data_IF_989343807388
#
_entry.id   IF_989343807388
#
_cell.length_a   1.000
_cell.length_b   1.000
_cell.length_c   1.000
_cell.angle_alpha   90.00
_cell.angle_beta   90.00
_cell.angle_gamma   90.00
#
_symmetry.space_group_name_H-M   'P 1'
#
loop_
_entity.id
_entity.type
_entity.pdbx_description
1 polymer ?
#
# COMPACT_ATOMS: atom_id res chain seq x y z
N UNK A 1 8.12 -0.73 0.21
CA UNK A 1 7.74 -2.07 -0.08
C UNK A 1 8.20 -1.97 -1.97
N UNK A 2 8.96 -1.52 -2.22
CA UNK A 2 8.96 -2.11 -3.70
C UNK A 2 10.76 -2.31 -3.39
N UNK A 3 11.03 -3.71 -3.65
CA UNK A 3 12.26 -3.92 -4.18
C UNK A 3 12.91 -3.30 -5.59
N UNK A 4 14.02 -2.87 -5.30
CA UNK A 4 14.78 -1.76 -6.54
C UNK A 4 15.81 -3.50 -7.81
N UNK A 5 15.57 -4.57 -7.25
CA UNK A 5 15.81 -5.90 -7.89
C UNK A 5 14.93 -7.22 -7.10
N UNK A 6 15.13 -8.41 -7.78
CA UNK A 6 14.42 -9.85 -7.15
C UNK A 6 15.42 -10.30 -5.76
N UNK A 7 16.75 -9.84 -5.77
CA UNK A 7 17.03 -10.33 -5.07
C UNK A 7 16.64 -9.77 -3.74
N UNK A 8 16.87 -8.58 -3.53
CA UNK A 8 15.82 -7.80 -2.28
C UNK A 8 14.71 -8.03 -2.09
N UNK A 9 13.60 -8.87 -2.78
CA UNK A 9 12.71 -9.43 -2.56
C UNK A 9 12.56 -10.88 -1.73
N UNK A 10 13.65 -11.95 -1.76
CA UNK A 10 13.94 -12.86 -1.52
C UNK A 10 13.65 -12.88 -0.74
N UNK A 11 12.82 -14.07 0.34
CA UNK A 11 12.45 -14.74 2.06
C UNK A 11 13.95 -14.47 2.47
N UNK A 12 15.01 -14.83 2.01
CA UNK A 12 16.16 -14.84 2.81
C UNK A 12 16.80 -13.92 2.49
N UNK A 13 17.61 -13.08 3.53
CA UNK A 13 17.94 -12.14 3.15
C UNK A 13 19.33 -12.16 2.88
N UNK A 14 19.74 -11.57 1.46
CA UNK A 14 20.89 -11.92 0.36
C UNK A 14 21.67 -10.75 0.17
N UNK A 15 20.95 -9.26 0.53
CA UNK A 15 21.12 -8.02 0.01
C UNK A 15 21.32 -7.08 1.44
N UNK A 16 22.14 -5.91 1.54
CA UNK A 16 21.84 -5.00 2.84
C UNK A 16 20.66 -4.21 3.04
N UNK A 17 20.14 -3.84 1.59
CA UNK A 17 19.15 -3.60 1.49
C UNK A 17 17.88 -4.27 1.46
N UNK A 18 16.68 -5.08 1.73
CA UNK A 18 15.62 -5.91 1.60
C UNK A 18 14.75 -5.60 2.20
N UNK A 19 13.45 -6.14 1.48
CA UNK A 19 11.85 -5.92 1.70
C UNK A 19 11.70 -7.41 1.84
N UNK A 20 12.34 -8.78 1.37
CA UNK A 20 11.38 -9.53 1.57
C UNK A 20 9.80 -9.98 0.60
N UNK A 21 8.81 -10.65 1.21
CA UNK A 21 7.53 -10.29 0.70
C UNK A 21 6.72 -9.27 0.73
N UNK A 22 7.05 -7.97 1.26
CA UNK A 22 6.12 -6.85 1.34
C UNK A 22 5.42 -6.17 0.27
N UNK A 23 6.64 -6.33 -0.55
CA UNK A 23 5.38 -5.91 -2.09
C UNK A 23 4.69 -6.42 -2.35
N UNK A 24 3.96 -7.60 -1.69
CA UNK A 24 3.00 -8.43 -1.94
C UNK A 24 1.57 -8.03 -1.39
N UNK A 25 2.04 -6.92 -0.41
CA UNK A 25 0.87 -6.15 0.88
C UNK A 25 0.13 -5.46 0.11
N UNK A 26 0.65 -4.51 -0.97
CA UNK A 26 -0.51 -3.49 -1.73
C UNK A 26 -1.13 -4.41 -2.19
N UNK A 27 -1.04 -5.31 -3.09
CA UNK A 27 -1.75 -6.50 -4.26
C UNK A 27 -3.15 -6.98 -3.00
N UNK A 28 -2.34 -7.44 -2.05
CA UNK A 28 -3.08 -8.24 -1.24
C UNK A 28 -4.55 -7.36 -0.44
N UNK A 29 -4.01 -6.04 0.16
CA UNK A 29 -4.87 -4.97 0.35
C UNK A 29 -6.09 -4.61 -0.93
N UNK A 30 -5.21 -4.50 -1.83
CA UNK A 30 -6.50 -3.75 -2.81
C UNK A 30 -7.84 -4.77 -3.28
N UNK A 31 -6.75 -6.26 -2.47
CA UNK A 31 -7.98 -7.18 -3.56
C UNK A 31 -8.99 -7.58 -2.02
N UNK A 32 -8.49 -7.67 -0.70
CA UNK A 32 -9.04 -8.30 -0.21
C UNK A 32 -9.61 -6.77 1.19
N UNK A 33 -8.99 -5.56 0.79
CA UNK A 33 -9.61 -4.54 1.47
C UNK A 33 -9.63 -3.44 0.47
N UNK A 34 -10.65 -3.41 -0.31
CA UNK A 34 -11.12 -2.48 -0.98
C UNK A 34 -11.96 -1.46 -0.64
N UNK A 35 -12.11 -1.04 0.73
CA UNK A 35 -12.57 -0.43 1.61
C UNK A 35 -11.46 0.71 1.94
N UNK A 36 -10.40 0.24 1.91
CA UNK A 36 -9.20 1.27 2.38
C UNK A 36 -8.46 2.38 1.08
N UNK A 37 -8.18 3.18 1.55
CA UNK A 37 -7.15 4.24 0.70
C UNK A 37 -5.78 3.87 0.68
N UNK A 38 -5.54 3.50 -0.54
CA UNK A 38 -4.06 3.09 -0.61
C UNK A 38 -3.24 3.86 -1.78
N UNK A 39 -2.47 4.56 -0.94
CA UNK A 39 -1.33 5.31 -2.00
C UNK A 39 -0.38 4.78 -1.82
N UNK A 40 0.68 4.40 -3.02
CA UNK A 40 2.06 3.77 -3.12
C UNK A 40 2.80 5.15 -3.58
N UNK A 41 4.08 5.44 -2.81
CA UNK A 41 4.75 6.70 -2.81
C UNK A 41 6.27 5.98 -3.77
N UNK A 42 6.93 6.83 -4.24
CA UNK A 42 8.01 6.42 -4.66
C UNK A 42 9.25 7.25 -3.82
N UNK A 43 9.50 6.61 -2.68
CA UNK A 43 10.62 7.13 -1.29
C UNK A 43 11.39 6.51 -1.81
N UNK A 44 13.03 6.84 -1.39
CA UNK A 44 14.02 6.32 -1.39
C UNK A 44 13.83 5.22 0.29
N UNK A 45 14.56 4.07 0.13
CA UNK A 45 15.23 3.43 -0.90
C UNK A 45 14.54 2.47 -1.72
N UNK A 46 13.16 2.14 -1.15
CA UNK A 46 12.01 1.14 -1.29
C UNK A 46 10.81 1.44 -1.39
N UNK A 47 10.58 2.87 -1.13
CA UNK A 47 8.95 3.41 -1.63
C UNK A 47 8.46 3.04 -0.09
N UNK A 48 7.37 3.64 0.12
CA UNK A 48 6.49 3.41 0.81
C UNK A 48 5.19 3.07 0.30
N UNK A 49 3.88 2.63 1.57
CA UNK A 49 2.61 2.71 1.19
C UNK A 49 1.90 3.45 2.29
N UNK A 50 1.01 4.18 2.10
CA UNK A 50 -0.03 5.20 3.01
C UNK A 50 -1.28 4.27 2.49
N UNK A 51 -1.69 3.79 4.03
CA UNK A 51 -2.52 3.00 3.67
C UNK A 51 -3.55 4.32 5.03
N UNK A 52 -4.82 4.39 4.52
CA UNK A 52 -5.82 5.64 5.47
C UNK A 52 -7.47 4.58 5.52
N UNK A 53 -8.24 4.74 6.34
CA UNK A 53 -9.89 4.97 6.30
C UNK A 53 -9.58 3.24 6.98
N UNK A 54 -8.54 2.91 8.45
CA UNK A 54 -8.10 1.93 8.93
C UNK A 54 -9.73 1.36 10.12
N UNK A 55 -9.93 0.64 10.33
CA UNK A 55 -11.13 0.76 11.42
C UNK A 55 -11.02 -0.63 11.80
N UNK A 56 -10.82 -0.37 13.18
CA UNK A 56 -10.40 -0.99 13.93
C UNK A 56 -11.21 -2.41 14.45
N UNK A 57 -12.88 -2.04 14.16
CA UNK A 57 -13.97 -3.21 14.04
C UNK A 57 -13.55 -4.15 13.31
N UNK A 58 -13.19 -3.67 12.09
CA UNK A 58 -12.85 -4.32 10.68
C UNK A 58 -11.82 -5.64 10.83
N UNK A 59 -12.79 -7.17 10.73
CA UNK A 59 -12.02 -8.64 10.79
C UNK A 59 -11.67 -9.41 10.03
N UNK A 60 -11.50 -8.26 8.68
CA UNK A 60 -11.60 -9.18 7.42
C UNK A 60 -10.70 -9.72 7.21
N UNK A 61 -9.03 -9.02 7.47
CA UNK A 61 -7.64 -9.72 7.29
C UNK A 61 -8.01 -10.97 8.59
N UNK A 62 -8.24 -10.51 9.78
CA UNK A 62 -8.22 -11.72 10.82
C UNK A 62 -9.01 -13.12 10.15
N UNK A 63 -10.55 -12.82 10.36
CA UNK A 63 -11.33 -13.95 9.94
C UNK A 63 -10.85 -14.46 8.40
N UNK A 64 -10.08 -13.84 7.61
CA UNK A 64 -9.61 -14.36 6.58
C UNK A 64 -8.21 -15.23 6.54
N UNK A 65 -7.69 -14.95 7.16
CA UNK A 65 -6.13 -14.81 7.36
C UNK A 65 -5.72 -16.49 6.36
N UNK A 66 -5.79 -17.29 7.15
CA UNK A 66 -5.57 -18.33 6.67
C UNK A 66 -5.72 -18.66 4.79
N UNK A 67 -6.62 -18.25 4.08
CA UNK A 67 -6.60 -18.15 2.76
C UNK A 67 -6.17 -16.98 2.27
N UNK A 68 -5.82 -15.80 2.67
CA UNK A 68 -4.96 -15.05 2.02
C UNK A 68 -3.45 -15.12 2.54
N UNK A 69 -2.38 -15.86 3.86
CA UNK A 69 -1.63 -16.44 3.64
C UNK A 69 -1.31 -17.56 2.60
N UNK A 70 -2.31 -17.95 2.39
CA UNK A 70 -2.05 -19.29 1.33
C UNK A 70 -2.09 -18.90 0.06
N UNK A 71 -2.92 -18.00 -0.85
CA UNK A 71 -2.91 -17.24 -1.72
C UNK A 71 -1.92 -16.01 -2.03
N UNK A 72 -1.07 -15.12 -1.19
CA UNK A 72 -0.25 -14.26 -1.17
C UNK A 72 1.03 -14.77 -0.84
N UNK A 73 1.61 -15.56 -0.10
CA UNK A 73 2.72 -16.45 0.32
C UNK A 73 2.70 -17.76 -0.25
N UNK A 74 1.70 -18.43 0.06
CA UNK A 74 2.65 -19.49 0.10
C UNK A 74 2.04 -20.53 -1.90
N UNK A 75 1.22 -19.60 -2.37
CA UNK A 75 1.08 -19.94 -3.83
C UNK A 75 1.54 -18.93 -4.81
N UNK A 76 1.62 -17.82 -3.83
CA UNK A 76 2.32 -16.96 -5.04
C UNK A 76 3.93 -16.68 -5.28
N UNK A 77 4.42 -16.21 -6.39
CA UNK A 77 5.80 -16.39 -7.00
C UNK A 77 6.63 -15.64 -5.74
N UNK A 78 7.63 -15.95 -5.50
CA UNK A 78 8.73 -15.26 -4.50
C UNK A 78 9.57 -14.07 -5.39
N UNK A 79 9.09 -14.32 -6.88
CA UNK A 79 9.79 -13.61 -7.86
C UNK A 79 8.91 -12.18 -7.84
N UNK A 80 9.20 -10.76 -7.72
CA UNK A 80 7.92 -9.88 -8.02
C UNK A 80 8.73 -9.10 -9.15
N UNK A 81 7.21 -8.96 -10.24
CA UNK A 81 6.95 -8.63 -11.60
C UNK A 81 7.83 -7.70 -11.71
N UNK A 82 7.95 -7.05 -13.05
CA UNK A 82 9.10 -6.14 -13.57
C UNK A 82 8.19 -4.68 -13.03
N UNK A 83 7.01 -4.80 -13.34
CA UNK A 83 5.91 -3.30 -12.71
C UNK A 83 6.15 -2.92 -10.90
N UNK A 84 6.66 -3.99 -9.99
CA UNK A 84 6.35 -3.57 -9.34
C UNK A 84 8.30 -3.31 -9.02
N UNK A 85 9.29 -4.03 -9.55
CA UNK A 85 10.86 -3.41 -9.44
C UNK A 85 11.01 -1.73 -9.82
N UNK A 86 9.94 -1.85 -11.58
CA UNK A 86 9.80 -0.22 -12.34
C UNK A 86 8.89 0.63 -11.06
N UNK A 87 8.21 0.35 -10.00
CA UNK A 87 7.47 1.12 -9.47
C UNK A 87 6.22 1.55 -10.00
N UNK A 88 5.56 0.35 -10.72
CA UNK A 88 4.16 1.60 -11.53
C UNK A 88 3.47 1.71 -10.50
N UNK A 89 2.45 2.72 -11.39
CA UNK A 89 1.49 3.60 -10.20
C UNK A 89 2.13 3.79 -9.02
N UNK A 90 3.90 3.86 -8.44
CA UNK A 90 4.14 4.92 -7.89
C UNK A 90 4.09 6.01 -7.47
N UNK A 91 3.27 7.18 -6.55
CA UNK A 91 3.51 8.52 -6.77
C UNK A 91 4.67 9.37 -6.35
N UNK A 92 5.27 10.41 -6.95
CA UNK A 92 6.25 11.04 -6.30
C UNK A 92 5.94 11.92 -5.31
N UNK A 93 6.62 11.57 -3.99
CA UNK A 93 6.50 12.35 -2.89
C UNK A 93 6.10 13.63 -2.89
N UNK A 94 6.90 14.52 -3.67
CA UNK A 94 6.78 15.30 -3.58
C UNK A 94 5.95 16.59 -4.86
N UNK A 95 4.92 15.32 -5.37
CA UNK A 95 3.91 15.84 -6.04
C UNK A 95 2.56 16.64 -5.01
N UNK A 96 2.06 17.54 -6.03
CA UNK A 96 0.71 18.42 -5.16
C UNK A 96 -0.19 17.32 -4.82
N UNK A 97 -0.49 16.30 -5.36
CA UNK A 97 -1.42 15.03 -4.67
C UNK A 97 -1.06 14.67 -3.29
N UNK A 98 0.42 14.44 -3.07
CA UNK A 98 0.78 14.01 -2.12
C UNK A 98 0.20 15.38 -0.76
N UNK A 99 1.12 16.58 -1.24
CA UNK A 99 0.79 17.49 -0.39
C UNK A 99 -0.86 16.92 0.34
N UNK A 100 -1.84 17.71 -1.04
CA UNK A 100 -2.89 18.07 -0.84
C UNK A 100 -3.50 16.61 0.38
N UNK A 101 -3.47 15.35 -0.06
CA UNK A 101 -3.28 14.18 0.67
C UNK A 101 -3.22 14.18 2.21
N UNK A 102 -1.93 14.49 2.23
CA UNK A 102 -1.55 14.81 3.62
C UNK A 102 -2.28 16.01 4.31
N UNK A 103 -2.20 17.11 3.77
CA UNK A 103 -3.61 18.50 4.23
C UNK A 103 -4.60 17.55 4.99
N UNK A 104 -5.04 17.15 4.09
CA UNK A 104 -6.41 16.24 4.11
C UNK A 104 -6.70 15.39 5.65
N UNK A 105 -5.98 14.99 5.08
CA UNK A 105 -5.45 13.70 6.12
C UNK A 105 -5.12 14.21 8.07
N UNK A 106 -4.94 15.80 7.74
CA UNK A 106 -4.52 16.47 9.12
C UNK A 106 -5.71 17.27 9.48
N UNK A 107 -6.49 17.44 8.28
CA UNK A 107 -7.94 17.94 8.81
C UNK A 107 -8.70 17.29 9.32
N UNK A 108 -8.55 15.84 8.57
CA UNK A 108 -9.85 14.95 8.86
C UNK A 108 -9.67 14.13 9.96
N UNK A 109 -8.42 14.85 10.93
CA UNK A 109 -7.31 13.83 11.82
C UNK A 109 -7.96 14.85 12.91
N UNK A 110 -8.04 16.30 12.74
CA UNK A 110 -8.62 17.12 13.68
C UNK A 110 -10.18 16.83 13.98
N UNK A 111 -11.00 16.44 12.93
CA UNK A 111 -12.53 16.24 13.23
C UNK A 111 -13.20 14.86 13.56
N UNK A 112 -12.09 13.77 13.32
CA UNK A 112 -12.41 12.46 13.93
C UNK A 112 -13.77 12.05 13.28
N UNK A 113 -13.64 11.80 11.92
CA UNK A 113 -14.62 11.36 10.81
C UNK A 113 -14.85 9.93 10.99
N UNK A 114 -15.84 9.13 10.43
CA UNK A 114 -15.91 7.71 10.14
C UNK A 114 -14.87 7.37 9.09
N UNK A 115 -13.92 6.18 9.10
CA UNK A 115 -13.18 5.66 8.26
C UNK A 115 -13.82 5.87 6.53
N UNK A 116 -15.23 5.60 6.31
CA UNK A 116 -15.91 5.45 5.24
C UNK A 116 -15.35 6.60 4.97
N UNK A 117 -15.48 8.06 5.68
CA UNK A 117 -15.32 9.30 5.05
C UNK A 117 -13.62 9.79 4.94
N UNK A 118 -12.86 9.48 5.47
CA UNK A 118 -11.63 9.29 5.07
C UNK A 118 -11.35 9.10 3.87
N UNK A 119 -11.76 7.52 3.54
CA UNK A 119 -11.68 7.08 2.25
C UNK A 119 -12.75 8.08 1.39
N UNK A 120 -13.14 8.65 1.66
CA UNK A 120 -13.73 9.17 0.64
C UNK A 120 -13.24 11.01 0.14
N UNK A 121 -13.16 11.46 1.37
CA UNK A 121 -12.10 12.40 1.10
C UNK A 121 -10.88 12.12 0.07
N UNK A 122 -9.88 11.28 0.59
CA UNK A 122 -8.65 11.04 0.01
C UNK A 122 -8.86 10.63 -1.46
N UNK A 123 -9.96 9.42 -2.09
CA UNK A 123 -10.28 8.89 -3.19
C UNK A 123 -10.70 10.66 -4.47
N UNK A 124 -11.82 11.51 -3.76
CA UNK A 124 -11.93 12.60 -4.64
C UNK A 124 -11.04 13.55 -5.02
N UNK A 125 -9.71 13.66 -4.32
CA UNK A 125 -8.65 13.92 -4.35
C UNK A 125 -7.88 13.44 -5.33
N UNK A 126 -7.76 12.20 -5.39
CA UNK A 126 -7.21 11.24 -6.56
C UNK A 126 -7.89 10.92 -7.88
N UNK A 127 -9.38 11.68 -7.99
CA UNK A 127 -9.97 11.37 -9.04
C UNK A 127 -9.76 11.84 -10.21
N UNK A 128 -9.33 13.45 -10.00
CA UNK A 128 -8.58 14.64 -10.52
C UNK A 128 -7.88 14.47 -11.33
N UNK A 129 -7.01 13.56 -11.59
CA UNK A 129 -5.93 13.08 -12.68
C UNK A 129 -6.41 12.55 -14.00
N UNK A 130 -7.25 12.39 -13.99
CA UNK A 130 -7.92 12.11 -15.43
C UNK A 130 -8.02 13.48 -16.41
#
# INVERSE_FOLDING_TARGET
IFPNHAAQAARDRRTRVWTGDVWKLHRCLREVRPDLFLLPLDTRPTGLLLIAGLDPGNRVLWDRYNPVVKNFRDRDSEVPPDAVIAREGAVDPGSALVTKVLEELRDLKARGPAPREVVGALRALSRGRE
#
